data_IF_852278842847
#
_entry.id   IF_852278842847
#
_cell.length_a   1.000
_cell.length_b   1.000
_cell.length_c   1.000
_cell.angle_alpha   90.00
_cell.angle_beta   90.00
_cell.angle_gamma   90.00
#
_symmetry.space_group_name_H-M   'P 1'
#
loop_
_entity.id
_entity.type
_entity.pdbx_description
1 polymer ?
#
# COMPACT_ATOMS: atom_id res chain seq x y z
N UNK A 1 -4.79 14.15 37.15
CA UNK A 1 -3.34 14.45 37.15
C UNK A 1 -2.54 14.31 36.28
N UNK A 2 -2.35 15.27 35.34
CA UNK A 2 -1.33 15.29 34.25
C UNK A 2 -0.24 15.69 34.87
N UNK A 3 0.51 14.37 35.36
CA UNK A 3 2.35 14.89 35.84
C UNK A 3 3.39 15.99 34.85
N UNK A 4 3.31 17.28 35.97
CA UNK A 4 4.03 18.20 35.54
C UNK A 4 5.95 17.35 35.53
N UNK A 5 6.14 16.62 35.68
CA UNK A 5 7.23 16.32 35.86
C UNK A 5 8.19 15.51 34.44
N UNK A 6 7.44 15.44 33.26
CA UNK A 6 8.24 15.14 32.04
C UNK A 6 8.86 15.55 31.64
N UNK A 7 8.94 17.31 31.58
CA UNK A 7 9.69 18.83 31.28
C UNK A 7 10.64 18.74 31.97
N UNK A 8 11.81 18.30 32.67
CA UNK A 8 12.77 18.90 33.61
C UNK A 8 13.76 18.89 32.34
N UNK A 9 14.95 19.94 33.69
CA UNK A 9 15.98 20.14 32.08
C UNK A 9 16.94 18.58 32.76
N UNK A 10 17.30 18.16 31.96
CA UNK A 10 18.31 17.25 31.97
C UNK A 10 19.89 17.02 30.95
N UNK A 11 20.75 17.84 31.50
CA UNK A 11 21.52 18.41 30.37
C UNK A 11 22.22 16.81 29.95
N UNK A 12 22.44 15.83 30.63
CA UNK A 12 23.18 14.58 30.34
C UNK A 12 22.48 14.12 29.89
N UNK A 13 21.13 13.83 29.32
CA UNK A 13 20.25 13.25 28.84
C UNK A 13 20.66 14.05 27.48
N UNK A 14 20.13 14.93 27.16
CA UNK A 14 20.25 16.21 25.74
C UNK A 14 21.93 15.59 24.99
N UNK A 15 23.29 15.55 26.41
CA UNK A 15 24.35 15.60 25.39
C UNK A 15 24.33 13.87 25.17
N UNK A 16 24.32 13.42 25.71
CA UNK A 16 23.65 12.03 25.49
C UNK A 16 23.18 11.75 23.80
N UNK A 17 21.97 12.10 23.74
CA UNK A 17 21.12 12.03 22.78
C UNK A 17 22.13 12.73 21.79
N UNK A 18 22.80 14.07 21.65
CA UNK A 18 23.83 14.63 20.57
C UNK A 18 24.74 14.19 20.70
N UNK A 19 25.56 13.22 21.12
CA UNK A 19 26.23 12.41 20.68
C UNK A 19 25.84 11.19 20.16
N UNK A 20 25.17 10.83 20.35
CA UNK A 20 24.58 9.24 19.82
C UNK A 20 23.85 9.87 18.47
N UNK A 21 23.27 10.94 17.62
CA UNK A 21 22.92 11.68 16.89
C UNK A 21 24.13 12.10 16.03
N UNK A 22 25.32 12.62 16.51
CA UNK A 22 26.28 13.23 15.58
C UNK A 22 27.37 11.49 14.99
N UNK A 23 27.24 10.79 15.99
CA UNK A 23 27.51 9.11 15.20
C UNK A 23 26.77 8.47 14.49
N UNK A 24 25.19 8.55 14.71
CA UNK A 24 24.67 8.40 13.31
C UNK A 24 24.23 8.87 12.16
N UNK A 25 24.56 10.47 12.09
CA UNK A 25 24.68 11.07 11.08
C UNK A 25 25.48 10.62 9.91
N UNK A 26 26.47 10.14 10.65
CA UNK A 26 27.11 9.26 9.48
C UNK A 26 27.47 7.78 9.14
N UNK A 27 26.26 7.37 9.77
CA UNK A 27 26.38 5.99 9.19
C UNK A 27 24.62 5.81 8.90
N UNK A 28 23.88 7.01 8.43
CA UNK A 28 22.56 7.25 7.82
C UNK A 28 21.74 6.75 8.50
N UNK A 29 21.63 6.95 9.84
CA UNK A 29 20.99 6.75 10.97
C UNK A 29 20.47 5.10 11.21
N UNK A 30 21.06 4.42 10.56
CA UNK A 30 20.94 2.69 10.74
C UNK A 30 21.04 2.55 12.14
N UNK A 31 19.84 1.44 12.66
CA UNK A 31 19.48 1.76 14.10
C UNK A 31 19.17 2.34 15.12
N UNK A 32 18.88 3.51 14.56
CA UNK A 32 18.81 4.17 15.67
C UNK A 32 17.81 4.40 16.72
N UNK A 33 16.63 3.40 16.31
CA UNK A 33 15.45 3.44 17.59
C UNK A 33 16.43 2.41 18.77
N UNK A 34 17.05 1.43 18.47
CA UNK A 34 17.63 0.77 19.31
C UNK A 34 18.71 1.33 20.34
N UNK A 35 19.30 2.50 19.35
CA UNK A 35 20.71 3.20 19.71
C UNK A 35 19.82 4.50 21.04
N UNK A 36 18.66 4.71 20.31
CA UNK A 36 18.02 6.31 21.51
C UNK A 36 17.00 5.16 22.98
N UNK A 37 16.80 4.61 22.43
CA UNK A 37 15.56 3.53 23.53
C UNK A 37 16.35 2.12 23.29
N UNK A 38 17.39 1.56 24.40
CA UNK A 38 17.84 0.20 23.78
C UNK A 38 17.11 -0.97 24.88
N UNK A 39 16.24 -0.30 25.94
CA UNK A 39 14.98 -1.04 26.14
C UNK A 39 14.15 -1.80 25.13
N UNK A 40 13.93 -0.95 24.26
CA UNK A 40 12.77 -1.38 23.41
C UNK A 40 13.04 -2.87 23.05
N UNK A 41 11.75 -3.61 22.94
CA UNK A 41 11.87 -5.25 22.63
C UNK A 41 11.02 -5.66 21.34
N UNK A 42 10.94 -4.54 20.60
CA UNK A 42 9.98 -4.57 19.08
C UNK A 42 9.43 -3.62 19.16
N UNK A 43 9.16 -3.91 17.39
CA UNK A 43 8.65 -2.44 17.25
C UNK A 43 6.90 -2.54 16.77
N UNK A 44 5.91 -1.86 17.37
CA UNK A 44 4.62 -2.62 17.29
C UNK A 44 3.78 -1.52 15.83
N UNK A 45 3.73 -2.08 14.94
CA UNK A 45 2.83 -1.21 13.66
C UNK A 45 2.10 -1.74 12.85
N UNK A 46 1.15 -1.16 12.35
CA UNK A 46 0.56 -1.47 11.09
C UNK A 46 1.19 -1.84 9.67
N UNK A 47 2.06 -3.12 9.49
CA UNK A 47 3.15 -2.84 7.73
C UNK A 47 2.59 -3.79 6.97
N UNK A 48 1.45 -4.33 6.98
CA UNK A 48 0.26 -5.27 5.81
C UNK A 48 -0.03 -4.12 5.00
N UNK A 49 -0.63 -4.88 3.76
CA UNK A 49 -0.90 -3.81 2.99
C UNK A 49 0.01 -2.35 2.51
N UNK A 50 -1.28 -1.45 2.19
CA UNK A 50 -0.40 0.18 1.76
C UNK A 50 1.04 0.27 2.26
N UNK A 51 1.33 -0.14 3.87
CA UNK A 51 2.80 0.22 4.62
C UNK A 51 3.48 -0.80 4.33
N UNK A 52 3.43 -2.16 3.26
CA UNK A 52 4.73 -2.70 2.88
C UNK A 52 5.79 -1.50 2.53
N UNK A 53 5.34 -1.00 1.41
CA UNK A 53 6.48 0.12 1.10
C UNK A 53 7.68 0.36 1.95
N UNK A 54 7.02 0.97 3.18
CA UNK A 54 7.93 1.56 4.19
C UNK A 54 8.75 0.37 4.84
N UNK A 55 8.75 -0.80 4.90
CA UNK A 55 8.72 -1.95 6.11
C UNK A 55 10.66 -1.88 5.78
N UNK A 56 10.94 -1.39 3.99
CA UNK A 56 12.59 -1.76 4.06
C UNK A 56 13.02 -0.29 5.03
N UNK A 57 12.43 1.18 4.55
CA UNK A 57 13.18 1.99 5.67
C UNK A 57 12.88 2.10 7.44
N UNK A 58 11.84 1.26 7.50
CA UNK A 58 11.41 0.58 9.31
C UNK A 58 12.59 -0.17 9.55
N UNK A 59 12.88 -1.40 8.94
CA UNK A 59 13.67 -2.52 9.08
C UNK A 59 15.45 -1.51 9.01
N UNK A 60 15.83 -0.90 8.66
CA UNK A 60 16.95 0.39 8.44
C UNK A 60 16.72 1.04 9.72
N UNK A 61 15.97 1.28 10.11
CA UNK A 61 15.92 2.40 10.93
C UNK A 61 15.82 1.40 12.71
N UNK A 62 14.99 0.14 12.83
CA UNK A 62 14.81 -0.88 13.69
C UNK A 62 16.66 -1.60 14.17
N UNK A 63 17.47 -1.63 13.10
CA UNK A 63 17.92 -2.82 12.82
C UNK A 63 17.75 -4.08 13.21
N UNK A 64 18.52 -4.51 14.23
CA UNK A 64 17.83 -6.12 14.63
C UNK A 64 16.45 -5.97 15.35
N UNK A 65 15.66 -5.20 15.91
CA UNK A 65 14.75 -4.81 16.71
C UNK A 65 13.70 -5.96 15.88
N UNK A 66 12.78 -6.50 16.54
CA UNK A 66 12.08 -7.84 15.99
C UNK A 66 10.81 -6.24 15.39
N UNK A 67 10.14 -6.42 14.21
CA UNK A 67 8.88 -6.02 13.98
C UNK A 67 7.53 -6.90 13.74
N UNK A 68 6.60 -6.09 14.68
CA UNK A 68 5.60 -6.68 15.13
C UNK A 68 4.26 -6.28 14.31
N UNK A 69 3.83 -6.97 13.88
CA UNK A 69 2.68 -6.03 12.90
C UNK A 69 1.66 -6.08 13.98
N UNK A 70 0.96 -5.47 14.18
CA UNK A 70 -0.09 -4.91 14.60
C UNK A 70 -1.67 -5.25 14.05
N UNK A 71 -2.80 -5.74 15.41
CA UNK A 71 -4.20 -6.27 14.91
C UNK A 71 -4.85 -5.64 13.58
N UNK A 72 -5.73 -6.45 13.07
CA UNK A 72 -6.22 -5.87 12.08
C UNK A 72 -8.04 -5.47 12.45
N UNK A 73 -8.65 -4.25 11.99
CA UNK A 73 -9.29 -3.16 12.25
C UNK A 73 -9.32 -2.20 11.18
N UNK A 74 -10.51 -1.64 11.27
CA UNK A 74 -11.38 -0.77 10.73
C UNK A 74 -12.02 0.23 11.30
N UNK A 75 -12.51 1.07 10.69
CA UNK A 75 -13.62 2.31 11.81
C UNK A 75 -14.66 1.67 12.03
N UNK A 76 -14.75 1.20 10.68
CA UNK A 76 -16.43 0.19 10.97
C UNK A 76 -16.19 -0.77 11.91
N UNK A 77 -15.25 -1.29 12.03
CA UNK A 77 -15.08 -2.60 13.84
C UNK A 77 -13.54 -3.22 13.47
N UNK A 78 -13.33 -4.07 14.44
CA UNK A 78 -12.17 -4.46 14.84
C UNK A 78 -12.41 -5.88 13.84
N UNK A 79 -11.37 -6.86 13.27
CA UNK A 79 -11.46 -7.79 12.60
C UNK A 79 -10.59 -9.30 13.44
N UNK A 80 -9.63 -8.99 13.31
CA UNK A 80 -8.90 -10.07 14.23
C UNK A 80 -7.06 -9.62 14.66
N UNK A 81 -7.02 -10.70 15.39
CA UNK A 81 -5.55 -10.39 16.23
C UNK A 81 -4.48 -10.62 15.42
N UNK A 82 -3.45 -10.38 15.52
CA UNK A 82 -2.06 -11.33 15.38
C UNK A 82 -1.84 -12.32 16.58
N UNK A 83 -1.95 -13.71 16.48
CA UNK A 83 -1.88 -14.26 17.17
C UNK A 83 -0.06 -15.10 17.10
N UNK A 84 0.69 -15.21 16.13
CA UNK A 84 1.89 -15.23 15.60
C UNK A 84 2.66 -13.93 15.32
N UNK A 85 3.18 -13.60 16.63
CA UNK A 85 4.09 -12.42 16.79
C UNK A 85 5.52 -12.11 16.31
N UNK A 86 5.75 -13.55 16.03
CA UNK A 86 7.19 -13.68 15.46
C UNK A 86 7.18 -13.76 14.35
N UNK A 87 6.36 -14.01 13.54
CA UNK A 87 6.17 -13.58 11.84
C UNK A 87 6.70 -13.06 11.50
N UNK A 88 7.53 -12.77 10.04
CA UNK A 88 8.19 -11.38 9.59
C UNK A 88 6.43 -10.92 9.08
N UNK A 89 6.53 -9.73 8.95
CA UNK A 89 5.00 -8.73 8.42
C UNK A 89 4.76 -9.17 6.79
N UNK A 90 5.41 -9.90 5.88
CA UNK A 90 5.28 -10.70 4.93
C UNK A 90 3.87 -11.45 4.88
N UNK A 91 4.69 -12.31 6.13
CA UNK A 91 3.53 -13.66 6.23
C UNK A 91 2.85 -13.19 7.55
N UNK A 92 2.47 -12.30 8.13
CA UNK A 92 1.46 -11.91 9.03
C UNK A 92 0.06 -12.29 8.58
N UNK A 93 -0.56 -13.12 9.38
CA UNK A 93 -2.18 -13.69 9.12
C UNK A 93 -2.90 -13.08 10.50
N UNK A 94 -4.24 -12.83 10.27
CA UNK A 94 -5.34 -12.12 11.59
C UNK A 94 -5.96 -13.14 11.76
N UNK A 95 -5.71 -13.76 13.22
CA UNK A 95 -7.55 -14.09 13.73
C UNK A 95 -8.69 -14.09 14.04
N UNK A 96 -9.52 -14.28 13.22
CA UNK A 96 -10.86 -13.37 13.15
C UNK A 96 -11.27 -13.88 15.24
N UNK A 97 -11.34 -12.20 15.24
CA UNK A 97 -12.40 -12.53 16.89
C UNK A 97 -13.61 -12.16 16.62
N UNK A 98 -14.40 -13.43 16.91
CA UNK A 98 -15.99 -13.32 16.26
C UNK A 98 -17.00 -12.61 17.26
N UNK A 99 -16.73 -12.43 18.58
CA UNK A 99 -17.32 -11.72 19.06
C UNK A 99 -17.33 -10.07 18.91
N UNK A 100 -16.17 -9.35 17.47
CA UNK A 100 -16.43 -7.97 17.45
C UNK A 100 -17.33 -7.54 16.49
N UNK A 101 -18.34 -8.80 15.70
CA UNK A 101 -19.14 -8.58 14.72
C UNK A 101 -19.61 -9.68 14.38
N UNK A 102 -20.96 -9.30 13.56
CA UNK A 102 -21.01 -11.03 12.72
C UNK A 102 -20.57 -10.71 11.72
N UNK A 103 -19.47 -12.01 10.92
CA UNK A 103 -18.46 -12.20 9.61
C UNK A 103 -19.40 -12.91 8.59
N UNK A 104 -19.69 -12.23 7.76
CA UNK A 104 -19.93 -12.98 6.12
C UNK A 104 -18.86 -13.27 5.35
N UNK A 105 -18.49 -13.56 4.61
CA UNK A 105 -17.28 -13.59 3.35
C UNK A 105 -18.00 -14.13 2.13
N UNK A 106 -17.98 -13.17 1.34
CA UNK A 106 -18.62 -13.20 -0.19
C UNK A 106 -17.57 -13.94 -0.74
N UNK A 107 -17.44 -15.52 -1.35
CA UNK A 107 -16.33 -16.29 -1.89
C UNK A 107 -16.19 -15.46 -3.14
N UNK A 108 -14.77 -15.20 -3.70
CA UNK A 108 -14.51 -14.58 -4.68
C UNK A 108 -13.81 -15.43 -5.74
N UNK A 109 -14.03 -15.60 -6.82
CA UNK A 109 -13.44 -16.21 -7.96
C UNK A 109 -13.06 -15.43 -9.26
N UNK A 110 -12.30 -15.80 -9.34
CA UNK A 110 -11.34 -15.17 -10.74
C UNK A 110 -11.77 -16.13 -11.85
N UNK A 111 -12.22 -15.21 -12.79
CA UNK A 111 -12.51 -15.51 -14.26
C UNK A 111 -11.37 -16.54 -15.40
N UNK A 112 -11.29 -17.85 -14.95
CA UNK A 112 -10.99 -18.55 -16.22
C UNK A 112 -11.07 -17.57 -17.29
N UNK A 113 -9.92 -17.19 -18.12
CA UNK A 113 -10.30 -17.21 -19.28
C UNK A 113 -10.50 -17.80 -20.36
N UNK A 114 -11.94 -17.76 -20.54
CA UNK A 114 -12.35 -18.54 -21.72
C UNK A 114 -12.17 -17.84 -22.91
N UNK A 115 -11.58 -17.90 -23.88
CA UNK A 115 -11.64 -17.30 -25.15
C UNK A 115 -13.12 -17.83 -25.68
N UNK A 116 -14.06 -16.67 -25.79
CA UNK A 116 -15.15 -16.99 -26.31
C UNK A 116 -15.73 -15.49 -27.22
N UNK A 117 -14.68 -15.29 -28.27
CA UNK A 117 -15.17 -14.38 -29.20
C UNK A 117 -17.01 -15.21 -29.61
N UNK A 118 -18.04 -14.26 -29.25
CA UNK A 118 -19.08 -14.57 -29.75
C UNK A 118 -20.30 -13.17 -28.68
N UNK A 119 -20.52 -12.84 -29.39
CA UNK A 119 -21.63 -11.35 -29.38
C UNK A 119 -21.12 -10.45 -28.50
N UNK A 120 -20.54 -9.38 -29.25
CA UNK A 120 -20.30 -7.95 -28.65
C UNK A 120 -21.44 -7.00 -28.00
N UNK A 121 -22.10 -7.60 -26.94
CA UNK A 121 -22.47 -6.63 -25.52
C UNK A 121 -21.50 -7.18 -24.51
N UNK A 122 -21.16 -6.29 -23.73
CA UNK A 122 -20.26 -6.35 -22.70
C UNK A 122 -20.81 -4.95 -22.12
N UNK A 123 -21.88 -5.81 -20.89
CA UNK A 123 -22.74 -4.92 -19.82
C UNK A 123 -21.11 -5.23 -19.11
N UNK A 124 -20.50 -3.66 -19.20
CA UNK A 124 -19.09 -3.73 -17.93
C UNK A 124 -20.03 -3.50 -16.39
N UNK A 125 -20.56 -4.55 -15.84
CA UNK A 125 -20.53 -4.49 -14.39
C UNK A 125 -19.32 -4.83 -13.98
N UNK A 126 -19.20 -3.40 -12.95
CA UNK A 126 -17.61 -3.13 -12.26
C UNK A 126 -16.70 -4.03 -11.46
N UNK A 127 -16.81 -5.72 -11.64
CA UNK A 127 -16.68 -6.44 -10.69
C UNK A 127 -16.23 -7.67 -11.27
N UNK A 128 -14.85 -8.01 -10.91
CA UNK A 128 -13.70 -8.74 -11.34
C UNK A 128 -13.58 -10.17 -10.85
N UNK A 129 -14.62 -10.10 -9.60
CA UNK A 129 -14.60 -11.69 -9.47
C UNK A 129 -16.33 -12.16 -10.00
N UNK A 130 -16.30 -13.56 -9.98
CA UNK A 130 -17.86 -14.38 -9.71
C UNK A 130 -17.63 -14.44 -8.17
N UNK A 131 -18.71 -13.78 -7.78
CA UNK A 131 -19.34 -13.72 -5.94
C UNK A 131 -20.25 -15.06 -6.40
N UNK A 132 -19.99 -15.77 -5.36
CA UNK A 132 -20.55 -16.68 -4.66
C UNK A 132 -21.55 -16.02 -3.96
N UNK A 133 -22.31 -17.23 -3.33
CA UNK A 133 -23.28 -16.42 -2.07
C UNK A 133 -22.25 -16.74 -0.68
N UNK A 134 -22.89 -15.40 -0.35
CA UNK A 134 -21.98 -15.02 1.32
C UNK A 134 -22.61 -16.54 2.03
N UNK A 135 -21.46 -16.69 2.75
CA UNK A 135 -20.73 -17.70 3.47
C UNK A 135 -20.17 -16.92 5.45
N UNK A 136 -20.95 -18.13 6.27
CA UNK A 136 -20.75 -17.67 7.96
C UNK A 136 -19.40 -17.76 7.91
N UNK A 137 -18.23 -17.22 9.05
CA UNK A 137 -17.28 -17.47 9.46
C UNK A 137 -16.56 -19.01 9.40
N UNK A 138 -17.63 -19.96 10.22
CA UNK A 138 -17.51 -21.62 10.28
C UNK A 138 -17.39 -22.45 8.74
N UNK A 139 -17.81 -21.55 7.39
CA UNK A 139 -17.52 -22.12 6.62
C UNK A 139 -16.48 -21.42 5.57
N UNK A 140 -15.53 -20.72 5.98
CA UNK A 140 -14.71 -20.09 4.95
C UNK A 140 -13.33 -21.58 4.46
N UNK A 141 -13.05 -21.14 3.67
CA UNK A 141 -12.39 -22.48 3.00
C UNK A 141 -10.65 -21.90 3.26
N UNK A 142 -9.47 -23.49 3.68
CA UNK A 142 -8.35 -22.83 3.35
C UNK A 142 -7.93 -22.17 1.77
N UNK A 143 -7.39 -20.90 1.66
CA UNK A 143 -6.63 -20.81 0.62
C UNK A 143 -7.86 -20.18 -0.39
N UNK A 144 -8.96 -20.26 -0.41
CA UNK A 144 -9.91 -19.20 -0.84
C UNK A 144 -9.73 -17.56 -0.61
N UNK A 145 -10.03 -16.55 -1.12
CA UNK A 145 -9.99 -15.15 -1.20
C UNK A 145 -11.58 -15.18 -1.54
N UNK A 146 -11.81 -14.02 -0.48
CA UNK A 146 -13.43 -13.76 0.36
C UNK A 146 -12.79 -11.94 -0.07
N UNK A 147 -14.49 -11.25 0.21
CA UNK A 147 -14.62 -10.14 0.56
C UNK A 147 -15.51 -9.84 1.75
N UNK A 148 -14.99 -9.38 2.59
CA UNK A 148 -15.80 -9.29 4.44
C UNK A 148 -16.77 -8.48 3.81
N UNK A 149 -17.80 -8.74 5.29
CA UNK A 149 -18.84 -8.12 5.07
C UNK A 149 -19.20 -8.54 6.95
N UNK A 150 -19.82 -7.40 7.16
CA UNK A 150 -20.07 -7.14 8.38
C UNK A 150 -21.55 -6.66 9.19
N UNK A 151 -21.52 -7.07 10.23
CA UNK A 151 -22.97 -6.48 10.87
C UNK A 151 -22.83 -6.44 11.89
N UNK A 152 -22.56 -5.22 12.27
CA UNK A 152 -22.43 -4.68 14.12
C UNK A 152 -23.24 -4.12 14.91
N UNK A 153 -22.70 -4.25 16.14
CA UNK A 153 -23.58 -3.06 17.01
C UNK A 153 -24.12 -1.71 16.96
N UNK A 154 -23.27 -1.27 15.87
CA UNK A 154 -23.00 -0.04 16.02
C UNK A 154 -24.69 0.74 14.38
N UNK A 155 -25.12 -0.95 14.06
CA UNK A 155 -25.95 -0.13 13.47
C UNK A 155 -25.71 -0.93 11.61
N UNK A 156 -24.51 -0.97 11.43
CA UNK A 156 -23.81 -1.53 9.58
C UNK A 156 -24.61 -2.71 9.58
N UNK A 157 -25.29 -3.30 8.71
CA UNK A 157 -25.75 -4.20 8.67
C UNK A 157 -25.38 -5.18 7.46
N UNK A 158 -25.19 -5.83 7.03
CA UNK A 158 -24.28 -6.53 5.56
C UNK A 158 -23.39 -5.68 5.19
N UNK A 159 -22.88 -4.98 6.01
CA UNK A 159 -21.91 -3.63 5.36
C UNK A 159 -20.82 -4.69 4.48
N UNK A 160 -20.96 -3.92 2.94
CA UNK A 160 -19.57 -4.89 2.27
C UNK A 160 -18.07 -4.07 2.75
N UNK A 161 -17.39 -4.66 3.78
CA UNK A 161 -15.74 -3.39 4.10
C UNK A 161 -15.25 -3.20 2.78
N UNK A 162 -15.21 -4.10 1.41
CA UNK A 162 -14.81 -4.40 0.19
C UNK A 162 -13.18 -4.77 0.77
N UNK A 163 -12.80 -5.13 1.35
CA UNK A 163 -11.66 -5.92 1.92
C UNK A 163 -11.27 -7.49 1.33
N UNK A 164 -10.16 -7.73 0.67
CA UNK A 164 -10.34 -9.21 0.02
C UNK A 164 -9.34 -9.54 0.60
N UNK A 165 -9.47 -10.70 1.12
CA UNK A 165 -8.84 -11.63 1.82
C UNK A 165 -8.25 -12.93 1.99
N UNK A 166 -7.28 -13.61 2.33
CA UNK A 166 -7.28 -15.17 1.83
C UNK A 166 -7.09 -15.94 3.48
N UNK A 167 -7.86 -17.13 3.38
CA UNK A 167 -7.81 -17.61 4.09
C UNK A 167 -6.53 -18.51 4.72
N UNK A 168 -5.21 -18.32 5.35
CA UNK A 168 -4.10 -18.63 5.68
C UNK A 168 -4.08 -19.78 7.20
N UNK A 169 -5.09 -20.52 6.96
CA UNK A 169 -5.16 -21.42 7.79
C UNK A 169 -6.10 -21.07 8.79
N UNK A 170 -6.33 -22.05 10.07
CA UNK A 170 -6.82 -21.88 11.45
C UNK A 170 -6.22 -21.40 12.69
N UNK A 171 -6.70 -20.82 13.20
CA UNK A 171 -6.18 -21.02 14.97
C UNK A 171 -7.46 -21.88 15.66
N UNK A 172 -7.59 -22.73 16.13
CA UNK A 172 -7.97 -23.63 16.70
C UNK A 172 -9.61 -23.75 15.57
N UNK A 173 -10.74 -23.09 15.62
CA UNK A 173 -11.56 -23.15 14.78
C UNK A 173 -11.44 -21.57 13.86
N UNK A 174 -11.51 -20.26 14.71
CA UNK A 174 -11.42 -19.21 13.85
C UNK A 174 -10.48 -19.14 12.67
N UNK A 175 -10.81 -18.73 11.53
CA UNK A 175 -9.70 -18.51 10.26
C UNK A 175 -9.22 -17.61 10.67
N UNK A 176 -7.70 -17.70 10.25
CA UNK A 176 -6.56 -16.60 10.23
C UNK A 176 -6.60 -15.75 8.56
N UNK A 177 -7.02 -14.85 8.51
CA UNK A 177 -6.90 -13.65 7.33
C UNK A 177 -5.43 -13.48 7.15
N UNK A 178 -5.02 -13.66 5.67
CA UNK A 178 -4.56 -12.73 5.12
C UNK A 178 -4.63 -11.80 4.07
N UNK A 179 -4.41 -10.26 4.66
CA UNK A 179 -5.15 -8.86 3.92
C UNK A 179 -3.88 -9.00 2.51
N UNK A 180 -4.77 -9.11 1.50
CA UNK A 180 -4.64 -8.91 0.06
C UNK A 180 -4.81 -7.54 -0.45
N UNK A 181 -5.98 -7.07 -0.53
CA UNK A 181 -6.09 -5.80 -1.15
C UNK A 181 -7.37 -4.58 -0.51
N UNK A 182 -7.80 -3.75 -0.99
CA UNK A 182 -9.13 -3.61 -0.81
C UNK A 182 -9.44 -3.40 -2.49
N UNK A 183 -10.43 -3.71 -2.78
CA UNK A 183 -11.28 -3.89 -4.12
C UNK A 183 -11.29 -2.42 -4.79
N UNK A 184 -11.86 -1.20 -4.72
CA UNK A 184 -11.96 -0.21 -4.97
C UNK A 184 -10.55 0.43 -4.87
N UNK A 185 -9.25 -0.14 -4.98
CA UNK A 185 -8.28 0.55 -5.22
C UNK A 185 -7.76 -0.68 -6.58
N UNK A 186 -8.40 -1.20 -7.44
CA UNK A 186 -7.47 -1.79 -8.38
C UNK A 186 -7.17 -0.80 -9.65
N UNK A 187 -6.05 -0.86 -10.45
CA UNK A 187 -5.59 0.18 -11.70
C UNK A 187 -6.09 -0.79 -12.24
N UNK A 188 -6.91 -0.29 -13.56
CA UNK A 188 -7.67 -0.73 -14.67
C UNK A 188 -7.90 0.90 -15.60
N UNK A 189 -7.50 0.68 -16.99
CA UNK A 189 -7.75 1.00 -17.80
C UNK A 189 -8.64 0.53 -19.22
N UNK A 190 -8.63 -0.64 -19.19
CA UNK A 190 -8.89 -1.74 -20.20
C UNK A 190 -9.09 -2.87 -20.04
N UNK A 191 -8.77 -4.18 -20.05
CA UNK A 191 -9.18 -5.11 -19.55
C UNK A 191 -7.79 -5.78 -18.17
N UNK A 192 -7.47 -4.67 -18.27
CA UNK A 192 -5.80 -4.81 -17.15
C UNK A 192 -6.20 -4.80 -16.05
N UNK A 193 -5.50 -5.67 -15.27
CA UNK A 193 -6.24 -5.47 -13.50
C UNK A 193 -4.55 -5.63 -12.54
N UNK A 194 -4.56 -4.56 -11.91
CA UNK A 194 -3.20 -4.26 -11.35
C UNK A 194 -3.84 -3.81 -10.32
N UNK A 195 -3.41 -4.92 -9.18
CA UNK A 195 -3.78 -4.50 -7.53
C UNK A 195 -2.73 -3.18 -7.19
N UNK A 196 -2.78 -3.11 -5.67
CA UNK A 196 -1.42 -2.30 -5.06
C UNK A 196 -0.44 -2.78 -4.89
N UNK A 197 -0.24 -4.46 -4.61
CA UNK A 197 0.68 -5.36 -4.64
C UNK A 197 1.18 -5.03 -6.06
N UNK A 198 0.62 -5.51 -7.09
CA UNK A 198 1.22 -5.60 -8.33
C UNK A 198 2.24 -3.86 -8.82
N UNK A 199 1.58 -3.02 -8.25
CA UNK A 199 2.25 -1.83 -8.74
C UNK A 199 3.15 -1.29 -7.53
N UNK A 200 3.52 -2.13 -6.19
CA UNK A 200 4.04 -1.75 -5.33
C UNK A 200 5.60 -2.46 -6.21
N UNK A 201 5.75 -3.97 -6.77
CA UNK A 201 6.33 -4.52 -7.44
C UNK A 201 7.21 -4.04 -8.09
N UNK A 202 6.13 -3.11 -9.09
CA UNK A 202 6.48 -2.34 -10.39
C UNK A 202 7.60 -1.15 -10.13
N UNK A 203 6.90 -0.53 -8.84
CA UNK A 203 7.56 0.84 -8.61
C UNK A 203 8.83 0.32 -7.66
N UNK A 204 8.98 -0.87 -6.59
CA UNK A 204 10.19 -1.29 -5.97
C UNK A 204 11.33 -1.85 -7.47
N UNK A 205 10.97 -2.08 -8.54
CA UNK A 205 12.17 -2.64 -9.21
C UNK A 205 12.55 -0.75 -10.27
N UNK A 206 11.50 -0.02 -10.39
CA UNK A 206 12.07 1.30 -11.03
C UNK A 206 13.06 2.07 -9.72
N UNK A 207 12.49 1.84 -8.73
CA UNK A 207 13.20 2.55 -7.77
C UNK A 207 14.66 2.12 -7.36
N UNK A 208 14.98 0.62 -7.44
CA UNK A 208 16.14 -0.11 -7.85
C UNK A 208 17.32 0.23 -8.56
N UNK A 209 16.20 1.04 -9.77
CA UNK A 209 17.62 2.16 -10.74
C UNK A 209 17.91 3.18 -10.36
N UNK A 210 16.65 4.26 -9.43
CA UNK A 210 16.90 5.31 -8.86
C UNK A 210 18.05 5.03 -7.98
N UNK A 211 17.84 4.16 -7.22
CA UNK A 211 19.23 3.84 -6.12
C UNK A 211 20.68 3.13 -6.73
N UNK A 212 20.62 2.60 -7.65
CA UNK A 212 22.07 2.78 -8.29
C UNK A 212 22.66 4.25 -9.47
N UNK A 213 21.96 4.82 -9.24
CA UNK A 213 22.12 6.45 -9.94
C UNK A 213 23.62 6.88 -9.24
N UNK A 214 24.28 7.43 -9.94
CA UNK A 214 25.07 8.60 -9.21
C UNK A 214 25.15 9.47 -8.16
N UNK A 215 23.75 10.18 -8.42
CA UNK A 215 23.27 10.63 -7.16
C UNK A 215 22.69 9.97 -5.80
N UNK A 216 22.96 10.19 -4.63
CA UNK A 216 22.08 9.17 -3.30
C UNK A 216 20.20 9.88 -4.03
N UNK A 217 19.59 8.97 -4.67
CA UNK A 217 18.43 9.53 -4.52
C UNK A 217 17.46 8.39 -4.15
N UNK A 218 16.67 8.88 -3.48
CA UNK A 218 15.40 7.97 -2.62
C UNK A 218 14.17 8.64 -2.90
N UNK A 219 13.30 7.26 -3.25
CA UNK A 219 11.84 7.16 -3.41
C UNK A 219 11.41 7.66 -1.92
N UNK A 220 10.99 8.91 -1.83
CA UNK A 220 10.44 8.84 -0.39
C UNK A 220 8.88 8.84 -0.18
N UNK A 221 7.81 8.45 -1.05
CA UNK A 221 6.76 8.28 -1.06
C UNK A 221 5.68 8.21 -2.53
N UNK A 222 4.76 7.12 -3.19
CA UNK A 222 4.66 7.75 -4.22
C UNK A 222 2.82 7.19 -3.92
N UNK A 223 2.20 7.40 -5.58
CA UNK A 223 0.60 7.27 -5.69
C UNK A 223 0.67 6.65 -7.42
N UNK A 224 -0.84 6.28 -7.61
CA UNK A 224 -1.08 6.13 -9.10
C UNK A 224 -2.29 6.30 -9.37
N UNK A 225 -2.65 6.10 -10.10
CA UNK A 225 -3.82 7.21 -11.10
C UNK A 225 -3.95 6.64 -12.57
N UNK A 226 -5.05 5.80 -12.70
CA UNK A 226 -5.39 5.19 -14.26
C UNK A 226 -6.12 6.76 -14.91
N UNK A 227 -5.46 7.47 -15.80
CA UNK A 227 -5.50 8.23 -16.50
C UNK A 227 -6.64 8.18 -17.76
N UNK A 228 -8.00 7.95 -18.04
CA UNK A 228 -8.90 7.96 -18.69
C UNK A 228 -9.35 9.04 -19.92
N UNK A 229 -8.94 10.20 -18.91
CA UNK A 229 -9.44 10.92 -19.82
C UNK A 229 -8.74 11.77 -21.29
N UNK A 230 -7.87 10.99 -21.76
CA UNK A 230 -7.10 10.72 -22.76
C UNK A 230 -7.48 9.22 -23.55
N UNK A 231 -7.62 9.42 -24.64
CA UNK A 231 -7.75 7.95 -25.73
C UNK A 231 -6.45 8.05 -26.29
N UNK A 232 -5.81 6.91 -25.79
CA UNK A 232 -5.71 5.68 -25.15
C UNK A 232 -5.83 6.05 -23.87
N UNK A 233 -5.82 5.84 -22.83
CA UNK A 233 -5.97 5.64 -21.28
C UNK A 233 -4.81 5.37 -20.96
N UNK A 234 -3.99 5.65 -20.15
CA UNK A 234 -2.76 5.65 -19.32
C UNK A 234 -2.43 5.73 -17.72
N UNK A 235 -1.25 4.91 -17.55
CA UNK A 235 -1.29 5.05 -16.05
C UNK A 235 -0.13 6.09 -15.63
N UNK A 236 -0.65 6.33 -15.21
CA UNK A 236 0.21 7.57 -14.19
C UNK A 236 0.68 7.27 -13.01
N UNK A 237 1.96 7.53 -12.86
CA UNK A 237 2.43 6.89 -11.48
C UNK A 237 3.48 8.40 -10.97
N UNK A 238 3.03 8.66 -9.46
CA UNK A 238 3.72 10.21 -9.11
C UNK A 238 5.07 9.64 -7.95
N UNK A 239 5.42 10.29 -8.15
CA UNK A 239 7.18 9.46 -7.13
C UNK A 239 7.30 11.00 -6.41
N UNK A 240 7.50 11.39 -5.27
CA UNK A 240 8.19 11.90 -4.31
C UNK A 240 9.91 11.82 -4.34
N UNK A 241 10.54 12.66 -4.54
CA UNK A 241 11.83 11.71 -4.59
C UNK A 241 13.32 12.50 -3.68
N UNK A 242 14.17 12.36 -3.14
CA UNK A 242 14.72 13.22 -1.98
C UNK A 242 16.13 13.05 -3.12
N UNK A 243 16.82 13.87 -3.32
CA UNK A 243 17.83 13.60 -3.76
C UNK A 243 17.87 14.35 -4.89
N UNK A 244 19.39 14.78 -6.02
CA UNK A 244 18.70 14.83 -7.43
C UNK A 244 19.08 13.97 -8.53
N UNK A 245 18.45 14.16 -9.82
CA UNK A 245 18.32 13.20 -10.18
C UNK A 245 18.81 13.39 -11.60
N UNK A 246 19.46 12.97 -12.82
CA UNK A 246 19.23 12.71 -14.16
C UNK A 246 18.41 12.86 -15.11
N UNK A 247 17.21 13.19 -15.71
CA UNK A 247 16.22 12.48 -16.31
C UNK A 247 16.89 11.64 -17.21
N UNK A 248 17.74 11.19 -17.48
CA UNK A 248 18.02 9.46 -18.14
C UNK A 248 17.48 8.31 -17.33
N UNK A 249 17.84 9.06 -15.71
CA UNK A 249 17.93 7.97 -14.94
C UNK A 249 16.57 7.54 -14.78
N UNK A 250 15.58 8.74 -14.89
CA UNK A 250 14.03 9.07 -14.73
C UNK A 250 13.27 8.21 -16.09
N UNK A 251 13.72 8.36 -16.75
CA UNK A 251 13.48 7.59 -17.97
C UNK A 251 13.70 6.26 -18.24
N UNK A 252 14.95 5.49 -17.78
CA UNK A 252 14.88 4.60 -17.07
C UNK A 252 14.07 3.80 -16.52
N UNK A 253 13.83 4.26 -15.34
CA UNK A 253 12.79 4.17 -14.31
C UNK A 253 12.10 3.98 -14.95
N UNK A 254 11.37 4.80 -15.56
CA UNK A 254 10.02 4.93 -16.62
C UNK A 254 9.87 3.63 -17.32
N UNK A 255 10.34 3.27 -18.21
CA UNK A 255 10.72 2.04 -18.91
C UNK A 255 10.65 1.09 -18.44
N UNK A 256 11.41 0.75 -17.55
CA UNK A 256 11.58 -0.25 -16.50
C UNK A 256 10.58 -1.17 -15.88
N UNK A 257 9.93 0.25 -14.61
CA UNK A 257 8.17 0.34 -14.44
C UNK A 257 7.16 -0.28 -15.46
N UNK A 258 7.13 0.13 -16.94
CA UNK A 258 6.46 -0.43 -17.59
C UNK A 258 6.44 -1.80 -18.15
N UNK A 259 7.37 -1.69 -18.17
CA UNK A 259 7.88 -3.37 -18.88
C UNK A 259 7.51 -4.46 -17.40
N UNK A 260 7.36 -3.95 -16.56
CA UNK A 260 7.78 -4.85 -15.16
C UNK A 260 6.02 -5.72 -14.68
N UNK A 261 5.29 -4.66 -15.36
CA UNK A 261 3.66 -5.35 -15.22
C UNK A 261 3.56 -6.44 -16.18
N UNK A 262 3.30 -7.57 -14.53
CA UNK A 262 2.95 -8.99 -15.01
C UNK A 262 1.57 -8.95 -15.35
N UNK A 263 0.68 -8.63 -15.41
CA UNK A 263 -0.69 -8.64 -15.69
C UNK A 263 -0.85 -9.09 -17.18
N UNK A 264 -1.14 -9.88 -17.57
CA UNK A 264 -1.38 -10.14 -19.52
C UNK A 264 -2.10 -9.38 -19.65
N UNK A 265 -3.17 -8.76 -19.42
CA UNK A 265 -4.22 -7.26 -19.88
C UNK A 265 -3.33 -6.25 -19.68
N UNK A 266 -2.47 -6.31 -19.07
CA UNK A 266 -1.53 -4.23 -19.34
C UNK A 266 -0.90 -5.12 -20.83
N UNK A 267 -0.19 -5.95 -20.48
CA UNK A 267 1.16 -6.33 -21.68
C UNK A 267 0.66 -6.45 -23.06
N UNK A 268 -1.00 -6.85 -23.12
CA UNK A 268 -1.58 -6.85 -24.71
C UNK A 268 -1.86 -5.65 -24.86
N UNK A 269 -2.54 -4.97 -23.74
CA UNK A 269 -3.17 -3.60 -24.40
C UNK A 269 -2.10 -2.52 -24.17
N UNK A 270 -0.87 -2.28 -23.78
CA UNK A 270 0.51 -1.86 -24.26
C UNK A 270 0.58 -1.85 -25.51
N UNK A 271 0.83 -3.40 -26.15
CA UNK A 271 1.37 -3.64 -27.50
C UNK A 271 0.62 -3.64 -28.42
N UNK A 272 -0.73 -3.56 -27.78
CA UNK A 272 -2.03 -3.26 -29.09
C UNK A 272 -2.30 -1.89 -29.27
N UNK A 273 -1.69 -0.79 -28.31
CA UNK A 273 -2.01 0.57 -28.29
C UNK A 273 -3.36 0.91 -27.50
N UNK A 274 -3.90 -0.25 -27.30
CA UNK A 274 -4.93 0.16 -26.54
C UNK A 274 -5.06 0.73 -24.96
N UNK A 275 -3.80 0.61 -24.39
CA UNK A 275 -3.46 1.44 -23.11
C UNK A 275 -2.25 2.34 -23.38
N UNK A 276 -2.06 4.04 -23.44
CA UNK A 276 -0.92 4.70 -23.89
C UNK A 276 0.26 4.69 -23.01
N UNK A 277 1.53 4.97 -23.21
CA UNK A 277 2.72 4.60 -22.38
C UNK A 277 2.82 5.38 -21.01
N UNK A 278 2.68 4.61 -19.97
CA UNK A 278 2.96 4.65 -18.56
C UNK A 278 3.68 6.45 -18.68
N UNK A 279 2.75 7.07 -17.42
CA UNK A 279 3.91 8.13 -17.20
C UNK A 279 4.12 8.90 -15.74
N UNK A 280 5.56 8.47 -15.60
CA UNK A 280 5.96 8.45 -14.39
C UNK A 280 6.06 10.16 -14.40
N UNK A 281 5.05 10.93 -13.09
CA UNK A 281 5.08 12.45 -12.87
C UNK A 281 6.28 12.36 -11.16
N UNK A 282 7.50 13.45 -11.45
CA UNK A 282 7.88 13.77 -9.86
C UNK A 282 7.31 14.78 -9.72
N UNK A 283 7.23 14.67 -8.42
CA UNK A 283 6.23 15.83 -7.56
C UNK A 283 7.53 16.33 -6.90
N UNK A 284 7.20 17.71 -6.50
CA UNK A 284 7.89 18.63 -5.26
C UNK A 284 8.03 17.66 -3.59
N UNK A 285 8.94 18.24 -3.28
CA UNK A 285 9.38 17.79 -1.86
C UNK A 285 8.52 18.03 -0.61
N UNK A 286 7.84 17.50 -0.31
CA UNK A 286 6.61 17.55 0.83
C UNK A 286 5.26 17.48 0.36
N UNK A 287 5.44 16.91 -1.03
CA UNK A 287 4.06 17.11 -1.87
C UNK A 287 3.05 15.91 -0.91
N UNK A 288 3.52 14.79 -0.63
CA UNK A 288 2.71 13.78 0.45
C UNK A 288 2.44 14.44 1.98
N UNK A 289 3.48 15.19 2.47
CA UNK A 289 2.98 16.01 3.42
C UNK A 289 2.03 16.84 3.40
N UNK A 290 2.03 17.80 2.49
CA UNK A 290 0.97 18.55 1.88
C UNK A 290 0.00 17.57 2.04
N UNK A 291 -0.93 16.83 1.30
CA UNK A 291 -1.61 15.78 1.19
C UNK A 291 -2.02 15.39 2.57
N UNK A 292 -1.20 14.40 3.61
CA UNK A 292 -1.58 14.42 4.96
C UNK A 292 -2.05 15.16 5.39
N UNK A 293 -1.64 16.90 5.74
CA UNK A 293 -1.54 17.83 6.35
C UNK A 293 -3.25 18.00 5.56
N UNK A 294 -3.43 18.01 4.75
CA UNK A 294 -4.80 18.61 3.91
C UNK A 294 -5.98 17.20 4.35
N UNK A 295 -5.61 16.49 4.86
CA UNK A 295 -6.34 15.09 5.36
C UNK A 295 -6.71 15.36 6.91
N UNK A 296 -5.78 16.09 7.83
CA UNK A 296 -6.04 16.01 8.83
C UNK A 296 -7.05 17.40 9.17
N UNK A 297 -6.91 18.41 8.00
CA UNK A 297 -7.15 19.86 8.59
C UNK A 297 -8.72 19.29 7.77
N UNK A 298 -9.01 17.99 7.21
CA UNK A 298 -10.29 17.82 6.87
C UNK A 298 -11.21 16.75 8.12
N UNK A 299 -10.20 16.67 9.40
CA UNK A 299 -11.15 15.92 10.07
C UNK A 299 -10.48 14.29 10.19
N UNK A 300 -9.49 13.94 9.26
CA UNK A 300 -8.99 12.29 9.69
C UNK A 300 -8.46 12.77 10.62
N UNK A 301 -7.93 11.41 11.47
CA UNK A 301 -7.14 10.97 12.48
C UNK A 301 -5.54 11.06 11.80
N UNK A 302 -4.63 11.20 12.14
CA UNK A 302 -2.78 11.05 11.57
C UNK A 302 -2.78 9.68 11.58
N UNK A 303 -2.95 9.34 12.89
CA UNK A 303 -2.69 7.65 13.04
C UNK A 303 -3.77 6.78 12.14
N UNK A 304 -4.78 7.21 11.39
CA UNK A 304 -5.55 6.63 10.53
C UNK A 304 -5.52 7.06 8.81
N UNK A 305 -4.34 7.88 8.69
CA UNK A 305 -4.69 8.29 7.31
C UNK A 305 -3.28 7.50 6.57
N UNK A 306 -3.47 6.64 5.68
CA UNK A 306 -2.53 6.38 4.57
C UNK A 306 -2.07 6.65 3.23
N UNK A 307 -1.30 6.63 2.84
CA UNK A 307 -1.39 7.12 1.11
C UNK A 307 -2.29 6.57 0.69
N UNK A 308 -2.57 6.40 -0.62
CA UNK A 308 -3.69 5.30 -1.16
C UNK A 308 -2.61 5.12 -2.08
N UNK A 309 -2.38 3.91 -2.73
CA UNK A 309 -1.50 3.57 -3.81
C UNK A 309 -1.98 3.83 -5.11
N UNK A 310 -3.39 3.48 -4.98
CA UNK A 310 -4.35 3.94 -5.85
C UNK A 310 -5.46 4.81 -5.78
N UNK A 311 -5.42 6.04 -6.33
CA UNK A 311 -6.50 6.83 -6.27
C UNK A 311 -7.42 7.34 -7.65
N UNK A 312 -8.70 7.57 -7.35
CA UNK A 312 -9.32 8.38 -8.08
C UNK A 312 -10.43 9.66 -7.70
N UNK A 313 -9.51 9.84 -6.22
CA UNK A 313 -9.96 11.30 -5.96
C UNK A 313 -9.40 12.47 -6.21
N UNK A 314 -10.56 13.31 -7.26
CA UNK A 314 -10.53 14.68 -7.68
C UNK A 314 -9.43 15.25 -7.00
N UNK A 315 -9.40 15.93 -5.63
CA UNK A 315 -8.78 16.26 -4.95
C UNK A 315 -7.81 16.18 -4.83
N UNK A 316 -7.08 15.00 -4.63
CA UNK A 316 -5.75 14.15 -4.39
C UNK A 316 -5.06 14.61 -5.57
N UNK A 317 -5.80 14.41 -7.28
CA UNK A 317 -4.85 14.62 -8.38
C UNK A 317 -4.36 16.20 -8.22
N UNK A 318 -5.45 17.05 -7.95
CA UNK A 318 -5.32 18.41 -8.29
C UNK A 318 -4.32 18.28 -7.44
N UNK A 319 -3.71 18.17 -6.27
CA UNK A 319 -2.84 18.92 -5.39
C UNK A 319 -1.49 17.75 -6.38
N UNK A 320 -1.96 16.51 -6.44
CA UNK A 320 -0.24 15.79 -6.93
C UNK A 320 -0.11 16.35 -8.25
N UNK A 321 -1.29 17.05 -9.35
CA UNK A 321 -0.85 17.80 -10.79
C UNK A 321 -0.39 19.11 -10.28
N UNK A 322 -0.88 20.10 -9.46
CA UNK A 322 -0.17 21.56 -8.92
C UNK A 322 1.09 21.10 -8.85
N UNK A 323 1.52 19.97 -8.37
CA UNK A 323 3.14 19.67 -7.67
C UNK A 323 3.79 19.25 -8.42
N UNK A 324 3.36 19.05 -9.61
CA UNK A 324 3.99 17.66 -10.68
C UNK A 324 5.29 18.87 -10.98
N UNK A 325 6.97 18.38 -11.16
CA UNK A 325 7.80 19.27 -11.26
C UNK A 325 8.06 18.69 -12.49
N UNK A 326 8.02 17.46 -13.01
CA UNK A 326 8.81 16.93 -14.26
C UNK A 326 7.55 15.65 -14.61
N UNK A 327 7.44 15.39 -15.95
CA UNK A 327 6.73 14.54 -16.61
C UNK A 327 7.24 13.00 -17.47
N UNK A 328 7.43 12.24 -17.27
CA UNK A 328 8.32 11.11 -18.11
C UNK A 328 7.25 10.28 -18.85
N UNK A 329 6.83 9.67 -19.93
CA UNK A 329 6.70 9.10 -20.52
C UNK A 329 7.40 7.66 -21.24
N UNK A 330 6.98 6.38 -21.11
CA UNK A 330 7.47 5.64 -20.85
C UNK A 330 7.77 4.50 -22.56
N UNK A 331 9.00 4.53 -22.93
CA UNK A 331 9.07 4.17 -24.36
C UNK A 331 9.53 2.68 -24.73
N UNK A 332 9.02 1.73 -23.69
CA UNK A 332 8.78 0.32 -23.52
C UNK A 332 8.23 -0.89 -24.44
N UNK A 333 7.41 -0.32 -24.90
CA UNK A 333 6.29 -0.71 -25.71
C UNK A 333 6.46 0.07 -27.55
N UNK A 334 7.30 1.04 -27.81
CA UNK A 334 7.74 1.57 -29.28
C UNK A 334 7.55 3.32 -28.74
#
# INVERSE_FOLDING_TARGET
>A
MCSTDITQPNPELASRIESICVELERADWYSIIPKLWPNAKYIYSIMTGSMMPYLTKLRHYAGELPLVSADYGSTESWIGVNVDPSNPPEKVSFAVIPTFSYFEFIPLFRHKLNYNYQNGNITSTNDDYIEGNPVPLCQVKNGQQYEIVLTTFTGLYRYRLGDVVEVDGFYNKTPKLNFICRRNLILTVNIDKNTEKDLQLVVERGSKILSKGTKRAELVDFTSHANVTKQPGHYVIYWEIKGEIDEKVLDECCRDMDASFVDHGYVVSRRTKSIGPLELCIVEKGTFKKILEYYIGNGAALSQFKTPRCTSNKVLLKILNVCTIKRFYSTAYG
#
